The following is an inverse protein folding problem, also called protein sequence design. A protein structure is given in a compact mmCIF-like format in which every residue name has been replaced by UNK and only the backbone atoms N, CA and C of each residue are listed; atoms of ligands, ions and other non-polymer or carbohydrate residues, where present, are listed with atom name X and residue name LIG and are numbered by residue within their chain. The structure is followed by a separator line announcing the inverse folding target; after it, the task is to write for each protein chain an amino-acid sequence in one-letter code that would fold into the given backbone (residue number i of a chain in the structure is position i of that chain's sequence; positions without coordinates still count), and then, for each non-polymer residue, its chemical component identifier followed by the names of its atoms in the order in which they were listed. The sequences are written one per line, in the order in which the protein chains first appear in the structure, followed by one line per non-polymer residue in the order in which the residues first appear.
data_IF_156602688354
#
_entry.id   IF_156602688354
#
_cell.length_a   1.000
_cell.length_b   1.000
_cell.length_c   1.000
_cell.angle_alpha   90.00
_cell.angle_beta   90.00
_cell.angle_gamma   90.00
#
_symmetry.space_group_name_H-M   'P 1'
#
loop_
_entity.id
_entity.type
_entity.pdbx_description
1 polymer ?
#
# COMPACT_ATOMS: atom_id res chain seq x y z
N UNK A 1 -31.75 -37.37 -7.44
CA UNK A 1 -30.49 -37.70 -7.56
C UNK A 1 -29.75 -36.62 -7.10
N UNK A 2 -29.18 -36.28 -5.71
CA UNK A 2 -28.34 -35.44 -5.41
C UNK A 2 -27.12 -35.11 -4.94
N UNK A 3 -25.91 -34.95 -5.88
CA UNK A 3 -24.58 -35.49 -5.91
C UNK A 3 -24.71 -33.37 -4.92
N UNK A 4 -23.73 -33.90 -4.01
CA UNK A 4 -22.78 -34.26 -3.25
C UNK A 4 -21.66 -32.86 -2.96
N UNK A 5 -21.20 -32.29 -2.09
CA UNK A 5 -20.57 -31.33 -1.70
C UNK A 5 -19.79 -31.29 -0.69
N UNK A 6 -18.43 -31.91 -1.27
CA UNK A 6 -17.32 -32.06 -0.59
C UNK A 6 -16.57 -31.01 -0.04
N UNK A 7 -16.95 -30.69 1.39
CA UNK A 7 -16.13 -29.83 1.77
C UNK A 7 -14.83 -29.42 2.55
N UNK A 8 -13.77 -29.43 1.80
CA UNK A 8 -12.41 -28.97 1.96
C UNK A 8 -12.52 -27.85 3.14
N UNK A 9 -11.54 -28.43 4.42
CA UNK A 9 -11.07 -27.96 5.25
C UNK A 9 -9.36 -28.16 5.14
N UNK A 10 -8.87 -27.13 5.17
CA UNK A 10 -7.77 -26.64 5.27
C UNK A 10 -7.33 -25.30 6.24
N UNK A 11 -6.80 -24.94 7.37
CA UNK A 11 -5.59 -25.74 7.64
C UNK A 11 -4.60 -24.36 7.59
N UNK A 12 -4.33 -23.84 8.85
CA UNK A 12 -3.51 -22.84 9.60
C UNK A 12 -3.12 -22.76 10.67
N UNK A 13 -2.17 -24.07 11.30
CA UNK A 13 -1.87 -24.03 12.45
C UNK A 13 -0.17 -22.91 12.77
N UNK A 14 -0.49 -21.68 13.62
CA UNK A 14 0.15 -20.96 13.79
C UNK A 14 1.09 -21.34 14.61
N UNK A 15 2.58 -21.99 14.29
CA UNK A 15 3.54 -21.98 14.97
C UNK A 15 3.96 -20.89 15.64
N UNK A 16 3.86 -20.64 16.60
CA UNK A 16 4.31 -19.74 17.98
C UNK A 16 5.59 -20.02 19.10
N UNK A 17 6.87 -19.93 18.51
CA UNK A 17 7.81 -20.30 19.25
C UNK A 17 8.55 -19.31 20.15
N UNK A 18 7.88 -19.66 21.33
CA UNK A 18 8.29 -18.69 22.62
C UNK A 18 9.86 -19.59 22.79
N UNK A 19 10.63 -18.17 22.92
CA UNK A 19 12.19 -18.66 23.17
C UNK A 19 11.94 -17.69 24.24
N UNK A 20 12.09 -18.81 25.64
CA UNK A 20 12.40 -18.26 27.30
C UNK A 20 13.81 -18.07 27.34
N UNK A 21 14.04 -16.60 27.25
CA UNK A 21 15.21 -16.67 27.68
C UNK A 21 15.54 -16.60 29.53
N UNK A 22 16.09 -17.70 29.60
CA UNK A 22 16.19 -17.86 31.35
C UNK A 22 17.48 -16.84 31.58
N UNK A 23 17.80 -15.90 32.57
CA UNK A 23 18.20 -15.33 33.51
C UNK A 23 18.82 -15.96 34.46
N UNK A 24 20.55 -16.36 34.60
CA UNK A 24 20.33 -16.84 35.99
C UNK A 24 20.23 -15.55 37.15
N UNK A 25 19.51 -15.87 38.00
CA UNK A 25 19.61 -15.35 39.19
C UNK A 25 20.61 -15.78 40.00
N UNK A 26 21.92 -15.03 40.46
CA UNK A 26 22.45 -15.51 41.39
C UNK A 26 22.98 -14.44 42.18
N UNK A 27 22.59 -14.10 43.55
CA UNK A 27 23.17 -14.50 44.48
C UNK A 27 24.43 -13.50 44.61
N UNK A 28 24.05 -12.26 45.71
CA UNK A 28 25.19 -12.29 46.64
C UNK A 28 25.03 -10.48 46.96
N UNK A 29 25.17 -10.44 48.90
CA UNK A 29 24.90 -9.51 49.24
C UNK A 29 25.00 -9.82 50.78
N UNK A 30 26.44 -10.18 51.10
CA UNK A 30 26.56 -10.49 52.54
C UNK A 30 28.24 -10.12 52.55
N UNK A 31 28.63 -8.62 52.59
CA UNK A 31 29.72 -7.96 53.26
C UNK A 31 30.38 -8.53 54.51
N UNK A 32 31.21 -8.85 54.27
CA UNK A 32 32.23 -9.11 55.35
C UNK A 32 33.90 -9.21 55.07
N UNK A 33 34.38 -7.87 55.69
CA UNK A 33 35.89 -7.46 56.28
C UNK A 33 36.94 -8.60 56.30
N UNK A 34 37.90 -8.59 55.83
CA UNK A 34 39.31 -8.91 56.07
C UNK A 34 40.13 -8.69 55.20
N UNK A 35 41.00 -7.59 55.36
CA UNK A 35 42.21 -7.58 54.98
C UNK A 35 43.48 -8.95 55.23
N UNK A 36 43.69 -8.59 53.80
CA UNK A 36 45.57 -9.04 53.47
C UNK A 36 45.64 -8.77 51.97
N UNK A 37 46.58 -7.97 51.76
CA UNK A 37 47.10 -7.77 51.19
C UNK A 37 48.27 -8.85 50.42
N UNK A 38 48.70 -9.51 49.69
CA UNK A 38 50.27 -10.40 48.86
C UNK A 38 50.08 -9.29 47.58
N UNK A 39 51.69 -8.58 47.49
CA UNK A 39 52.27 -8.02 46.19
C UNK A 39 52.87 -9.28 45.55
N UNK A 40 52.34 -8.90 44.13
CA UNK A 40 52.31 -9.86 42.99
C UNK A 40 52.49 -9.39 42.02
N UNK A 41 53.45 -8.96 41.14
CA UNK A 41 53.29 -8.76 40.21
C UNK A 41 53.13 -9.52 38.73
N UNK A 42 51.65 -9.90 38.68
CA UNK A 42 51.19 -10.65 37.39
C UNK A 42 50.96 -9.46 36.18
N UNK A 43 51.22 -9.97 35.13
CA UNK A 43 51.21 -9.42 33.55
C UNK A 43 49.81 -10.00 33.13
N UNK A 44 49.28 -8.67 33.41
CA UNK A 44 47.69 -8.99 33.30
C UNK A 44 48.41 -8.19 31.44
N UNK A 45 48.05 -9.76 30.57
CA UNK A 45 47.78 -9.88 29.14
C UNK A 45 46.09 -9.36 28.79
N UNK A 46 46.08 -8.12 28.43
CA UNK A 46 44.37 -7.63 28.17
C UNK A 46 43.76 -9.09 27.39
N UNK A 47 42.59 -9.38 27.65
CA UNK A 47 41.95 -10.06 27.08
C UNK A 47 41.34 -9.46 25.46
N UNK A 48 42.18 -10.06 24.95
CA UNK A 48 41.87 -9.67 23.35
C UNK A 48 40.48 -9.73 22.87
N UNK A 49 39.51 -8.37 22.69
CA UNK A 49 38.19 -8.65 22.84
C UNK A 49 38.39 -9.04 21.04
N UNK A 50 37.90 -10.02 20.69
CA UNK A 50 37.75 -10.85 19.71
C UNK A 50 36.39 -10.29 19.15
N UNK A 51 36.03 -8.48 18.76
CA UNK A 51 35.07 -8.50 18.11
C UNK A 51 34.38 -9.03 17.16
N UNK A 52 33.82 -9.77 17.17
CA UNK A 52 33.41 -10.74 16.34
C UNK A 52 31.93 -9.80 15.98
N UNK A 53 32.43 -9.31 14.80
CA UNK A 53 31.43 -8.70 13.60
C UNK A 53 30.96 -9.83 13.07
N UNK A 54 29.44 -9.79 13.73
CA UNK A 54 28.76 -10.68 13.10
C UNK A 54 27.88 -9.48 12.06
N UNK A 55 28.54 -9.80 10.88
CA UNK A 55 28.27 -8.85 9.46
C UNK A 55 26.91 -9.70 9.21
N UNK A 56 25.51 -9.22 9.93
CA UNK A 56 24.09 -9.31 9.71
C UNK A 56 24.38 -8.88 7.92
N UNK A 57 24.19 -9.88 7.15
CA UNK A 57 23.76 -9.76 5.30
C UNK A 57 22.03 -9.48 5.93
N UNK A 58 21.57 -8.21 6.23
CA UNK A 58 20.40 -7.96 6.36
C UNK A 58 19.92 -7.45 5.21
N UNK A 59 19.60 -9.06 4.20
CA UNK A 59 18.56 -8.63 2.99
C UNK A 59 17.47 -8.07 2.87
N UNK A 60 17.46 -6.88 1.00
CA UNK A 60 17.18 -5.66 1.46
C UNK A 60 15.43 -5.36 2.27
N UNK A 61 15.50 -5.11 3.19
CA UNK A 61 13.54 -4.88 3.35
C UNK A 61 13.08 -3.71 2.35
N UNK A 62 13.62 -3.01 2.20
CA UNK A 62 13.26 -1.88 0.53
C UNK A 62 12.09 -2.76 0.00
N UNK A 63 12.91 -3.65 -0.87
CA UNK A 63 12.31 -4.48 -2.05
C UNK A 63 10.97 -5.36 -1.80
N UNK A 64 10.94 -5.74 -0.45
CA UNK A 64 9.89 -6.35 0.04
C UNK A 64 8.51 -5.54 0.27
N UNK A 65 8.85 -4.74 1.03
CA UNK A 65 7.95 -3.22 1.05
C UNK A 65 7.12 -2.71 -0.35
N UNK A 66 7.80 -2.43 -2.05
CA UNK A 66 7.58 -2.04 -3.01
C UNK A 66 7.00 -3.13 -3.39
N UNK A 67 7.03 -4.47 -3.18
CA UNK A 67 6.26 -5.58 -3.86
C UNK A 67 4.87 -5.75 -3.28
N UNK A 68 4.74 -5.55 -1.97
CA UNK A 68 3.30 -5.33 -1.40
C UNK A 68 2.57 -3.89 -1.59
N UNK A 69 2.91 -2.87 -1.99
CA UNK A 69 2.51 -1.73 -2.55
C UNK A 69 1.82 -1.98 -3.97
N UNK A 70 2.83 -2.54 -4.50
CA UNK A 70 2.41 -3.07 -6.46
C UNK A 70 1.22 -3.97 -6.27
N UNK A 71 1.02 -4.65 -5.23
CA UNK A 71 0.39 -6.06 -4.94
C UNK A 71 -1.25 -5.43 -4.54
N UNK A 72 -0.98 -4.42 -3.62
CA UNK A 72 -2.45 -3.79 -3.19
C UNK A 72 -2.82 -2.59 -4.51
N UNK A 73 -1.93 -2.12 -5.00
CA UNK A 73 -2.41 -1.05 -5.56
C UNK A 73 -3.17 -2.07 -7.23
N UNK A 74 -2.49 -3.10 -7.36
CA UNK A 74 -3.46 -3.69 -8.49
C UNK A 74 -4.31 -4.22 -7.84
N UNK A 75 -4.40 -4.89 -6.69
CA UNK A 75 -6.07 -5.41 -6.16
C UNK A 75 -6.79 -4.30 -6.23
N UNK A 76 -6.87 -3.12 -5.61
CA UNK A 76 -7.83 -1.64 -5.71
C UNK A 76 -8.10 -1.45 -7.26
N UNK A 77 -6.98 -1.42 -8.27
CA UNK A 77 -7.37 -1.25 -9.42
C UNK A 77 -8.42 -1.85 -9.80
N UNK A 78 -8.28 -3.75 -9.77
CA UNK A 78 -9.68 -4.49 -10.59
C UNK A 78 -10.90 -4.57 -9.62
N UNK A 79 -10.74 -3.93 -8.28
CA UNK A 79 -11.90 -3.86 -7.21
C UNK A 79 -12.61 -2.23 -8.24
N UNK A 80 -11.75 -1.19 -8.68
CA UNK A 80 -12.26 0.41 -9.19
C UNK A 80 -12.80 -0.65 -10.34
N UNK A 81 -12.28 -1.12 -11.14
CA UNK A 81 -12.81 -1.26 -12.90
C UNK A 81 -14.44 -2.11 -12.45
N UNK A 82 -13.99 -3.40 -11.91
CA UNK A 82 -15.74 -4.08 -11.49
C UNK A 82 -16.48 -3.08 -10.94
N UNK A 83 -16.31 -2.03 -9.65
CA UNK A 83 -17.37 -1.28 -9.24
C UNK A 83 -17.53 -0.63 -10.29
N UNK A 84 -17.07 -0.13 -11.63
CA UNK A 84 -17.46 0.93 -12.73
C UNK A 84 -18.12 -0.08 -13.83
N UNK A 85 -18.32 -1.06 -14.08
CA UNK A 85 -18.53 -2.11 -15.09
C UNK A 85 -20.06 -2.33 -14.45
N UNK A 86 -20.16 -2.50 -13.33
CA UNK A 86 -21.13 -2.68 -12.44
C UNK A 86 -22.03 -1.47 -12.15
N UNK A 87 -21.41 -0.69 -12.52
CA UNK A 87 -22.49 1.23 -12.56
C UNK A 87 -22.91 0.85 -13.62
N UNK A 88 -22.19 0.91 -14.63
CA UNK A 88 -22.84 0.73 -15.94
C UNK A 88 -23.64 -0.27 -16.51
N UNK A 89 -23.75 -1.65 -15.81
CA UNK A 89 -24.18 -2.98 -15.95
C UNK A 89 -25.78 -2.29 -15.08
N UNK A 90 -25.98 -1.27 -14.06
CA UNK A 90 -27.08 -1.15 -13.47
C UNK A 90 -27.15 -0.03 -13.59
N UNK A 91 -27.28 0.93 -14.77
CA UNK A 91 -27.44 2.46 -14.78
C UNK A 91 -28.62 2.92 -14.70
N UNK A 92 -29.49 2.14 -15.24
CA UNK A 92 -30.99 2.33 -15.39
C UNK A 92 -31.31 1.75 -13.71
N UNK A 93 -30.85 1.28 -12.92
CA UNK A 93 -30.72 0.90 -11.33
C UNK A 93 -30.49 1.99 -10.56
N UNK A 94 -31.47 2.98 -9.92
CA UNK A 94 -30.47 4.14 -9.30
C UNK A 94 -29.56 3.34 -7.90
N UNK A 95 -30.84 2.75 -7.67
CA UNK A 95 -29.84 1.67 -5.95
C UNK A 95 -28.61 1.19 -6.24
N UNK A 96 -28.77 0.17 -7.28
CA UNK A 96 -27.49 -0.73 -7.89
C UNK A 96 -26.64 0.23 -7.84
N UNK A 97 -26.89 1.76 -9.12
CA UNK A 97 -25.61 2.33 -9.07
C UNK A 97 -25.55 2.93 -8.11
N UNK A 98 -26.20 3.73 -7.19
CA UNK A 98 -25.49 4.12 -6.15
C UNK A 98 -24.95 3.43 -5.25
N UNK A 99 -24.93 1.76 -4.87
CA UNK A 99 -24.17 1.03 -4.15
C UNK A 99 -22.86 0.69 -4.68
N UNK A 100 -22.66 0.61 -6.07
CA UNK A 100 -21.44 0.60 -6.47
C UNK A 100 -20.25 1.49 -6.86
N UNK A 101 -21.33 2.74 -7.16
CA UNK A 101 -20.80 4.24 -7.46
C UNK A 101 -19.73 4.67 -5.87
N UNK A 102 -20.50 4.31 -4.85
CA UNK A 102 -20.17 4.31 -3.53
C UNK A 102 -19.07 3.21 -3.23
N UNK A 103 -18.45 2.30 -3.91
CA UNK A 103 -17.53 1.09 -3.20
C UNK A 103 -16.52 1.68 -4.31
N UNK A 104 -16.93 2.19 -5.48
CA UNK A 104 -15.49 2.26 -6.55
C UNK A 104 -15.53 3.75 -5.74
N UNK A 105 -15.90 5.05 -5.00
CA UNK A 105 -15.05 5.95 -4.67
C UNK A 105 -14.26 5.68 -3.52
N UNK A 106 -14.84 4.73 -2.64
CA UNK A 106 -13.69 3.83 -1.50
C UNK A 106 -12.35 3.72 -1.63
N UNK A 107 -12.95 3.00 -2.96
CA UNK A 107 -11.49 1.94 -3.29
C UNK A 107 -10.15 2.79 -4.37
N UNK A 108 -10.73 4.43 -4.82
CA UNK A 108 -10.20 5.30 -5.42
C UNK A 108 -9.47 6.21 -4.06
N UNK A 109 -9.95 6.05 -3.07
CA UNK A 109 -9.20 6.91 -1.79
C UNK A 109 -8.29 5.93 -1.45
N UNK A 110 -8.67 4.32 -1.07
CA UNK A 110 -7.63 3.56 -0.85
C UNK A 110 -6.53 3.43 -2.01
N UNK A 111 -6.83 3.11 -3.18
CA UNK A 111 -5.61 2.99 -4.30
C UNK A 111 -4.39 4.72 -3.85
N UNK A 112 -4.74 5.81 -3.26
CA UNK A 112 -4.06 6.70 -3.23
C UNK A 112 -3.06 6.02 -2.41
N UNK A 113 -3.66 5.52 -1.48
CA UNK A 113 -2.22 5.01 -0.07
C UNK A 113 -0.84 4.04 -0.52
N UNK A 114 -1.40 3.51 -1.80
CA UNK A 114 -0.68 1.95 -2.69
C UNK A 114 -0.12 2.42 -3.82
N UNK A 115 -0.07 3.81 -4.61
CA UNK A 115 -0.03 4.63 -5.71
C UNK A 115 1.62 4.36 -6.03
N UNK A 116 2.41 3.34 -6.88
CA UNK A 116 3.27 4.09 -6.91
C UNK A 116 3.56 5.00 -7.03
N UNK A 117 5.32 5.83 -6.69
CA UNK A 117 5.13 7.31 -6.97
C UNK A 117 6.75 7.56 -8.18
N UNK A 118 6.87 6.26 -8.73
CA UNK A 118 8.02 6.33 -9.68
C UNK A 118 7.53 7.21 -10.90
N UNK A 119 6.58 7.63 -11.60
CA UNK A 119 5.71 8.07 -12.97
C UNK A 119 4.20 9.38 -12.24
N UNK A 120 3.85 9.79 -12.92
CA UNK A 120 2.73 10.94 -12.96
C UNK A 120 1.47 10.27 -12.76
N UNK A 121 1.73 8.42 -12.17
CA UNK A 121 0.25 8.26 -12.33
C UNK A 121 -0.14 8.70 -10.73
N UNK A 122 0.65 8.70 -9.80
CA UNK A 122 -0.12 9.67 -8.46
C UNK A 122 -0.82 10.88 -8.80
N UNK A 123 -0.54 11.39 -9.76
CA UNK A 123 -1.17 13.13 -10.29
C UNK A 123 -2.66 12.71 -10.85
N UNK A 124 -2.64 11.18 -11.60
CA UNK A 124 -4.11 10.75 -11.98
C UNK A 124 -4.96 10.35 -11.02
N UNK A 125 -4.19 9.69 -9.83
CA UNK A 125 -5.04 9.21 -8.96
C UNK A 125 -5.48 10.26 -8.03
N UNK A 126 -4.74 11.27 -7.58
CA UNK A 126 -5.30 12.54 -7.10
C UNK A 126 -6.15 13.21 -8.00
N UNK A 127 -6.08 13.07 -9.50
CA UNK A 127 -6.65 13.98 -9.84
C UNK A 127 -8.42 12.98 -10.13
N UNK A 128 -8.32 12.38 -9.97
CA UNK A 128 -9.43 11.22 -9.80
C UNK A 128 -10.18 11.19 -8.59
N UNK A 129 -9.45 11.14 -7.21
CA UNK A 129 -10.09 11.60 -6.35
C UNK A 129 -10.88 12.85 -6.33
N UNK A 130 -10.05 14.13 -6.49
CA UNK A 130 -10.71 15.28 -6.72
C UNK A 130 -12.58 15.47 -7.55
N UNK A 131 -12.22 14.56 -8.98
CA UNK A 131 -13.09 14.97 -9.53
C UNK A 131 -14.46 13.67 -8.56
N UNK A 132 -13.78 12.21 -8.62
CA UNK A 132 -14.91 11.76 -7.47
C UNK A 132 -15.71 11.86 -6.31
N UNK A 133 -15.40 13.23 -5.56
CA UNK A 133 -15.55 13.91 -4.58
C UNK A 133 -16.81 14.81 -4.94
N UNK A 134 -16.82 15.36 -6.15
CA UNK A 134 -17.71 16.34 -6.60
C UNK A 134 -19.11 15.30 -7.44
N UNK A 135 -18.51 14.02 -8.11
CA UNK A 135 -19.38 13.65 -8.73
C UNK A 135 -20.53 12.61 -8.24
N UNK A 136 -21.51 12.59 -7.97
CA UNK A 136 -22.84 11.63 -7.73
C UNK A 136 -22.90 10.80 -8.77
N UNK A 137 -23.72 9.57 -8.61
CA UNK A 137 -24.35 8.23 -8.87
C UNK A 137 -25.07 8.69 -9.22
N UNK A 138 -26.65 9.70 -9.17
CA UNK A 138 -27.35 10.30 -9.83
C UNK A 138 -27.11 11.15 -11.38
N UNK A 139 -25.88 11.52 -11.31
CA UNK A 139 -25.13 12.83 -12.55
C UNK A 139 -24.34 12.41 -13.26
N UNK A 140 -23.59 11.15 -12.99
CA UNK A 140 -22.98 10.82 -14.06
C UNK A 140 -23.71 9.75 -15.10
N UNK A 141 -22.68 9.96 -16.33
CA UNK A 141 -22.95 9.89 -17.54
C UNK A 141 -22.37 8.40 -17.99
N UNK A 142 -23.17 7.53 -18.61
CA UNK A 142 -22.42 6.41 -19.57
C UNK A 142 -20.67 6.54 -19.73
N UNK A 143 -20.93 7.65 -20.83
CA UNK A 143 -19.45 7.70 -21.56
C UNK A 143 -18.03 8.41 -20.34
N UNK A 144 -18.89 9.24 -19.17
CA UNK A 144 -17.98 9.34 -18.57
C UNK A 144 -17.33 8.24 -17.49
N UNK A 145 -18.36 7.18 -17.27
CA UNK A 145 -17.81 6.08 -16.45
C UNK A 145 -16.70 5.06 -18.03
N UNK A 146 -16.96 5.05 -18.85
CA UNK A 146 -15.65 4.75 -20.13
C UNK A 146 -14.22 5.66 -20.20
N UNK A 147 -14.61 6.89 -19.61
CA UNK A 147 -13.75 7.97 -19.63
C UNK A 147 -12.58 7.65 -18.73
N UNK A 148 -13.44 7.72 -17.45
CA UNK A 148 -12.77 7.02 -16.01
C UNK A 148 -12.06 5.58 -15.76
N UNK A 149 -12.78 4.90 -16.36
CA UNK A 149 -12.17 3.83 -16.79
C UNK A 149 -10.90 3.80 -17.90
N UNK A 150 -11.06 4.13 -18.68
CA UNK A 150 -9.66 4.59 -19.33
C UNK A 150 -8.09 4.54 -18.57
N UNK A 151 -8.61 6.09 -17.61
CA UNK A 151 -7.89 6.55 -17.04
C UNK A 151 -7.36 5.35 -16.13
N UNK A 152 -8.14 4.62 -15.51
CA UNK A 152 -7.50 3.54 -14.44
C UNK A 152 -7.03 2.78 -15.01
N UNK A 153 -7.33 1.97 -16.59
CA UNK A 153 -6.51 0.95 -17.06
C UNK A 153 -5.15 2.02 -17.44
N UNK A 154 -4.71 3.44 -17.79
CA UNK A 154 -4.09 4.01 -17.80
C UNK A 154 -2.82 3.51 -16.71
N UNK A 155 -3.20 3.88 -15.54
CA UNK A 155 -2.42 3.80 -13.84
C UNK A 155 -1.78 2.45 -13.89
N UNK A 156 -2.75 1.58 -14.27
CA UNK A 156 -2.58 0.11 -14.04
C UNK A 156 -1.46 -0.38 -15.20
N UNK A 157 -1.33 0.44 -16.78
CA UNK A 157 -0.21 0.08 -17.62
C UNK A 157 1.00 0.65 -16.88
N UNK A 158 0.87 1.38 -15.87
CA UNK A 158 2.00 2.58 -15.66
C UNK A 158 2.79 3.30 -16.76
N UNK A 159 4.34 3.63 -16.29
CA UNK A 159 4.89 4.57 -17.80
C UNK A 159 3.95 5.90 -17.72
N UNK A 160 3.63 6.47 -16.66
CA UNK A 160 2.70 7.94 -17.02
C UNK A 160 3.59 8.92 -17.35
N UNK A 161 4.11 9.56 -18.31
CA UNK A 161 4.64 10.96 -18.65
C UNK A 161 4.17 12.18 -18.35
N UNK A 162 4.51 12.88 -18.04
CA UNK A 162 4.05 14.40 -18.32
C UNK A 162 3.08 14.79 -19.87
N UNK A 163 3.27 14.34 -20.82
CA UNK A 163 2.47 14.35 -21.96
C UNK A 163 1.11 13.46 -21.81
N UNK A 164 1.68 12.69 -21.21
CA UNK A 164 -0.11 11.34 -21.04
C UNK A 164 -0.10 12.07 -19.73
N UNK A 165 -0.32 12.45 -18.99
CA UNK A 165 -1.21 13.20 -17.95
C UNK A 165 -1.91 14.23 -18.52
N UNK A 166 -1.46 15.35 -19.21
CA UNK A 166 -2.07 16.37 -19.50
C UNK A 166 -3.04 15.25 -20.72
N UNK A 167 -2.94 14.84 -21.59
CA UNK A 167 -3.48 13.78 -22.70
C UNK A 167 -4.73 13.27 -21.68
N UNK A 168 -4.52 12.89 -20.90
CA UNK A 168 -5.90 12.52 -19.74
C UNK A 168 -7.03 13.23 -19.29
N UNK A 169 -6.06 14.50 -18.69
CA UNK A 169 -6.36 15.76 -18.23
C UNK A 169 -7.89 16.07 -19.20
N UNK A 170 -7.00 16.25 -20.19
CA UNK A 170 -7.72 16.82 -21.71
C UNK A 170 -9.02 16.19 -22.00
N UNK A 171 -9.19 14.97 -22.36
CA UNK A 171 -9.53 13.99 -22.30
C UNK A 171 -11.00 13.59 -21.12
N UNK A 172 -10.42 13.69 -19.98
CA UNK A 172 -11.83 14.01 -19.17
C UNK A 172 -12.67 15.41 -19.35
N UNK A 173 -11.76 16.13 -19.31
CA UNK A 173 -12.52 17.54 -19.67
C UNK A 173 -13.57 17.48 -20.73
N UNK A 174 -12.92 16.87 -22.04
CA UNK A 174 -13.46 16.50 -23.63
C UNK A 174 -14.79 15.42 -23.03
N UNK A 175 -14.85 14.65 -22.21
CA UNK A 175 -16.02 14.11 -21.43
C UNK A 175 -16.77 14.53 -20.92
N UNK A 176 -16.79 15.68 -20.64
CA UNK A 176 -17.86 16.66 -19.56
C UNK A 176 -17.44 16.01 -17.92
N UNK A 177 -16.65 15.45 -17.87
CA UNK A 177 -15.78 15.13 -15.98
C UNK A 177 -15.66 16.60 -15.63
N UNK A 178 -15.99 17.03 -14.61
CA UNK A 178 -16.09 18.47 -13.92
C UNK A 178 -15.01 17.89 -13.15
N UNK A 179 -13.69 19.27 -13.50
CA UNK A 179 -12.16 18.91 -12.99
C UNK A 179 -12.30 20.54 -11.71
N UNK A 180 -12.51 20.01 -10.54
CA UNK A 180 -12.52 21.36 -9.60
C UNK A 180 -11.13 22.09 -9.49
N UNK A 181 -10.02 21.53 -9.17
CA UNK A 181 -8.50 21.35 -9.15
C UNK A 181 -7.73 20.72 -10.26
N UNK A 182 -6.85 21.72 -10.95
CA UNK A 182 -5.86 21.18 -11.53
C UNK A 182 -4.88 20.90 -10.64
N UNK A 183 -3.50 20.10 -10.69
CA UNK A 183 -2.85 19.68 -9.70
C UNK A 183 -1.86 20.65 -10.29
N UNK A 184 -0.77 21.00 -9.37
CA UNK A 184 -0.24 22.73 -9.08
C UNK A 184 0.78 22.40 -10.14
N UNK A 185 1.47 21.69 -10.38
CA UNK A 185 1.96 21.85 -11.71
C UNK A 185 1.86 21.69 -13.27
N UNK A 186 0.59 21.96 -13.17
CA UNK A 186 -0.11 21.64 -14.77
C UNK A 186 -0.61 23.27 -14.95
N UNK A 187 -0.23 24.15 -14.10
CA UNK A 187 -1.41 25.42 -14.56
C UNK A 187 -0.48 26.41 -15.21
N UNK A 188 0.74 26.28 -15.20
CA UNK A 188 1.21 27.08 -16.76
C UNK A 188 0.77 26.38 -18.00
N UNK A 189 0.23 25.63 -18.22
CA UNK A 189 -0.55 25.23 -19.33
C UNK A 189 -1.66 25.70 -19.81
N UNK A 190 -2.61 26.28 -19.14
CA UNK A 190 -4.05 27.03 -19.19
C UNK A 190 -4.15 28.53 -18.64
N UNK A 191 -3.30 29.58 -19.13
CA UNK A 191 -2.89 30.76 -19.25
C UNK A 191 -3.39 31.01 -20.70
#
# INVERSE_FOLDING_TARGET
MYAGLDVIKGGAESIVSQQQVNLPMDTLGKWKSGYNSPTRSQIFRKPVQQEIRIQFNVSPVKSKKKKYQEEFANFFIEQILHNLENVKNNFDDLRGRQIFFYQFKRDIENLWDFVPQEDFSENLVMLLVDIIENLKAENIARNQIDSIKEVIEAISRGNITENKLDFYIKFLMENDIPLVRLPENISHFYD
#
